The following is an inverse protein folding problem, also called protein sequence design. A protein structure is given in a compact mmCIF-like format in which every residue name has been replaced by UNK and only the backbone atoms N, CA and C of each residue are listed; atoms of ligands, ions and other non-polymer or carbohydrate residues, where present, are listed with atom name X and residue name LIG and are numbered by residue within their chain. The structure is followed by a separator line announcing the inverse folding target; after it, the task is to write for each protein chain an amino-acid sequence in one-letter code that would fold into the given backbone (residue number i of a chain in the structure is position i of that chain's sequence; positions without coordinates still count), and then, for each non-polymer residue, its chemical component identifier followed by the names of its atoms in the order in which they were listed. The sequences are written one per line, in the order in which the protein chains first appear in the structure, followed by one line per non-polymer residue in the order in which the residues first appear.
data_IF_356095742314
#
_entry.id   IF_356095742314
#
_cell.length_a   1.000
_cell.length_b   1.000
_cell.length_c   1.000
_cell.angle_alpha   90.00
_cell.angle_beta   90.00
_cell.angle_gamma   90.00
#
_symmetry.space_group_name_H-M   'P 1'
#
loop_
_entity.id
_entity.type
_entity.pdbx_description
1 polymer ?
#
# COMPACT_ATOMS: atom_id res chain seq x y z
N UNK A 1 -10.98 -5.69 -4.12
CA UNK A 1 -10.24 -5.14 -5.11
C UNK A 1 -8.94 -5.58 -5.75
N UNK A 2 -8.10 -5.65 -4.81
CA UNK A 2 -6.70 -5.65 -5.66
C UNK A 2 -7.00 -7.37 -6.16
N UNK A 3 -7.60 -8.60 -5.41
CA UNK A 3 -7.58 -9.84 -6.77
C UNK A 3 -7.95 -9.29 -7.48
N UNK A 4 -9.51 -8.51 -7.72
CA UNK A 4 -10.32 -8.35 -8.98
C UNK A 4 -9.43 -7.46 -9.87
N UNK A 5 -8.46 -6.44 -9.64
CA UNK A 5 -7.35 -6.12 -10.61
C UNK A 5 -6.72 -6.86 -11.27
N UNK A 6 -5.84 -7.43 -10.43
CA UNK A 6 -4.87 -8.59 -11.08
C UNK A 6 -5.74 -10.06 -11.55
N UNK A 7 -6.99 -9.64 -11.48
CA UNK A 7 -7.92 -10.62 -12.19
C UNK A 7 -7.87 -12.11 -11.44
N UNK A 8 -7.20 -12.22 -9.99
CA UNK A 8 -7.16 -13.18 -9.16
C UNK A 8 -5.70 -13.85 -9.42
N UNK A 9 -5.06 -13.19 -10.18
CA UNK A 9 -3.69 -13.74 -10.11
C UNK A 9 -2.62 -13.13 -9.40
N UNK A 10 -2.29 -13.24 -8.21
CA UNK A 10 -1.30 -12.28 -7.61
C UNK A 10 -0.27 -12.88 -6.88
N UNK A 11 -0.04 -14.15 -7.51
CA UNK A 11 1.15 -15.14 -7.72
C UNK A 11 2.43 -14.22 -8.33
N UNK A 12 3.39 -14.00 -7.58
CA UNK A 12 4.65 -13.09 -7.69
C UNK A 12 4.35 -11.98 -7.95
N UNK A 13 3.37 -11.31 -7.89
CA UNK A 13 2.55 -9.70 -8.02
C UNK A 13 3.71 -9.21 -6.72
N UNK A 14 4.00 -7.84 -6.83
CA UNK A 14 5.13 -7.22 -5.74
C UNK A 14 4.10 -6.05 -5.31
N UNK A 15 3.81 -5.89 -4.35
CA UNK A 15 2.87 -4.98 -4.14
C UNK A 15 3.39 -4.02 -2.61
N UNK A 16 3.72 -2.51 -2.86
CA UNK A 16 4.17 -2.11 -1.56
C UNK A 16 3.06 -1.40 -0.90
N UNK A 17 3.18 -1.38 0.78
CA UNK A 17 2.18 -1.35 1.54
C UNK A 17 2.83 -0.33 2.45
N UNK A 18 1.89 0.88 2.69
CA UNK A 18 2.38 1.84 3.43
C UNK A 18 1.37 1.90 4.37
N UNK A 19 2.05 1.94 5.65
CA UNK A 19 0.91 2.02 6.99
C UNK A 19 0.75 0.83 7.25
N UNK A 20 1.40 0.44 8.55
CA UNK A 20 0.79 -1.16 9.56
C UNK A 20 0.57 -1.19 10.57
N UNK A 21 0.37 0.55 11.16
CA UNK A 21 -0.04 0.25 12.83
C UNK A 21 -1.49 0.78 12.27
N UNK A 22 -2.77 0.06 13.70
CA UNK A 22 -3.62 0.42 13.21
C UNK A 22 -4.63 1.88 13.30
N UNK A 23 -3.31 3.30 13.67
CA UNK A 23 -3.74 4.30 13.29
C UNK A 23 -2.63 5.32 13.09
N UNK A 24 -2.89 6.50 12.78
CA UNK A 24 -1.29 7.32 13.04
C UNK A 24 -1.03 7.43 14.39
N UNK A 25 0.31 7.46 14.29
CA UNK A 25 1.43 8.06 15.56
C UNK A 25 1.32 7.23 16.52
N UNK A 26 1.32 6.05 16.26
CA UNK A 26 1.63 4.79 17.08
C UNK A 26 2.05 3.57 16.13
N UNK A 27 3.01 2.84 17.36
CA UNK A 27 3.36 1.53 16.58
C UNK A 27 2.32 0.54 17.20
N UNK A 28 1.28 0.56 17.71
CA UNK A 28 0.34 -0.59 17.81
C UNK A 28 -0.09 -1.25 16.66
N UNK A 29 -0.03 -2.31 16.32
CA UNK A 29 -0.70 -3.15 15.34
C UNK A 29 -1.39 -4.10 15.41
N UNK A 30 -1.79 -4.12 16.77
CA UNK A 30 -3.29 -4.61 17.53
C UNK A 30 -4.28 -4.42 16.92
N UNK A 31 -5.04 -6.02 15.80
CA UNK A 31 -6.36 -5.49 15.11
C UNK A 31 -5.87 -4.73 14.12
N UNK A 32 -4.91 -4.79 13.62
CA UNK A 32 -4.96 -3.31 12.57
C UNK A 32 -5.11 -4.15 11.32
N UNK A 33 -5.76 -3.19 10.27
CA UNK A 33 -6.86 -3.89 9.41
C UNK A 33 -5.49 -4.41 8.19
N UNK A 34 -4.18 -3.51 8.49
CA UNK A 34 -2.75 -4.45 7.14
C UNK A 34 -2.42 -5.26 7.60
N UNK A 35 -2.60 -5.94 8.98
CA UNK A 35 -2.45 -7.63 8.79
C UNK A 35 -2.81 -8.50 8.28
N UNK A 36 -4.27 -8.07 8.27
CA UNK A 36 -5.46 -9.29 7.67
C UNK A 36 -5.47 -9.17 6.09
N UNK A 37 -4.48 -8.09 5.80
CA UNK A 37 -4.82 -7.59 4.19
C UNK A 37 -3.30 -8.30 3.74
N UNK A 38 -2.52 -8.15 4.49
CA UNK A 38 -1.30 -9.03 4.44
C UNK A 38 -1.26 -9.80 4.51
N UNK A 39 -1.72 -10.90 5.50
CA UNK A 39 -2.08 -12.29 5.69
C UNK A 39 -2.41 -12.91 3.98
N UNK A 40 -3.42 -12.12 3.64
CA UNK A 40 -4.33 -12.86 2.68
C UNK A 40 -3.62 -12.03 1.60
N UNK A 41 -2.72 -11.68 0.66
CA UNK A 41 -1.84 -11.17 -0.27
C UNK A 41 -1.12 -12.50 -0.28
N UNK A 42 -0.15 -12.22 0.71
CA UNK A 42 0.37 -13.65 0.55
C UNK A 42 0.16 -14.74 0.73
N UNK A 43 -0.78 -14.99 0.92
CA UNK A 43 -1.81 -16.51 0.91
C UNK A 43 -2.21 -16.54 -0.63
N UNK A 44 -1.70 -15.55 -1.16
CA UNK A 44 -2.36 -15.97 -2.44
C UNK A 44 -1.05 -15.68 -3.49
N UNK A 45 0.04 -15.87 -2.88
CA UNK A 45 1.16 -15.32 -3.57
C UNK A 45 2.01 -14.57 -4.13
N UNK A 46 1.66 -13.23 -3.30
CA UNK A 46 2.02 -11.93 -3.51
C UNK A 46 3.52 -11.66 -2.82
N UNK A 47 4.24 -10.83 -3.15
CA UNK A 47 5.52 -10.70 -2.24
C UNK A 47 5.05 -9.16 -2.19
N UNK A 48 5.94 -8.88 -0.80
CA UNK A 48 5.52 -7.68 0.07
C UNK A 48 6.42 -6.78 0.65
N UNK A 49 6.67 -5.70 0.11
CA UNK A 49 7.46 -4.57 0.82
C UNK A 49 6.63 -3.94 1.69
N UNK A 50 6.86 -3.16 2.85
CA UNK A 50 5.79 -2.63 3.99
C UNK A 50 6.75 -1.37 4.22
N UNK A 51 6.13 -0.14 4.34
CA UNK A 51 6.57 0.78 5.47
C UNK A 51 5.69 1.25 6.31
N UNK A 52 6.24 1.85 7.34
CA UNK A 52 5.42 2.42 8.51
C UNK A 52 6.49 3.43 9.53
N UNK A 53 6.22 4.14 9.52
CA UNK A 53 7.32 5.10 10.38
C UNK A 53 7.74 4.97 11.71
N UNK A 54 6.66 4.13 12.30
CA UNK A 54 6.96 3.57 13.82
C UNK A 54 6.90 1.89 13.84
N UNK A 55 5.39 1.27 13.08
CA UNK A 55 5.52 0.42 13.32
C UNK A 55 6.22 -0.96 13.15
N UNK A 56 7.39 -1.04 12.15
CA UNK A 56 7.96 -1.68 11.64
C UNK A 56 8.83 -3.20 12.53
N UNK A 57 9.02 -2.76 13.35
CA UNK A 57 9.48 -3.41 14.42
C UNK A 57 8.64 -4.21 14.80
N UNK A 58 7.27 -3.96 15.17
CA UNK A 58 6.51 -5.27 16.00
C UNK A 58 5.65 -5.92 14.37
N UNK A 59 5.71 -5.28 13.31
CA UNK A 59 5.27 -5.81 12.28
C UNK A 59 6.11 -7.25 12.07
N UNK A 60 7.26 -6.92 12.10
CA UNK A 60 8.83 -8.10 12.11
C UNK A 60 8.74 -8.92 12.86
N UNK A 61 8.73 -8.74 14.03
CA UNK A 61 8.11 -9.78 15.38
C UNK A 61 7.16 -10.84 14.55
N UNK A 62 6.16 -10.33 13.89
CA UNK A 62 4.85 -11.25 13.37
C UNK A 62 5.30 -11.31 11.61
N UNK A 63 5.92 -11.31 11.25
CA UNK A 63 6.16 -11.75 9.83
C UNK A 63 7.11 -12.01 9.57
N UNK A 64 8.31 -11.54 10.27
CA UNK A 64 9.71 -12.35 9.87
C UNK A 64 10.20 -11.75 9.05
N UNK A 65 10.87 -12.88 7.91
CA UNK A 65 11.36 -12.26 6.32
C UNK A 65 10.19 -12.62 5.54
N UNK A 66 8.88 -12.81 5.55
CA UNK A 66 7.97 -13.01 4.91
C UNK A 66 7.66 -11.65 4.37
N UNK A 67 8.21 -10.52 4.99
CA UNK A 67 8.09 -9.33 4.34
C UNK A 67 9.31 -8.58 3.65
N UNK A 68 9.69 -8.00 2.54
CA UNK A 68 10.49 -7.06 3.36
C UNK A 68 9.93 -5.37 3.34
N UNK A 69 10.88 -5.27 4.30
CA UNK A 69 11.10 -3.55 5.05
C UNK A 69 11.99 -2.65 4.37
N UNK A 70 11.48 -1.44 3.72
CA UNK A 70 12.21 -0.21 3.00
C UNK A 70 12.63 0.16 4.67
N UNK A 71 13.21 1.58 3.55
CA UNK A 71 13.79 2.37 4.82
C UNK A 71 13.02 3.59 4.13
N UNK A 72 12.53 3.93 3.59
CA UNK A 72 11.78 4.96 2.78
C UNK A 72 10.31 4.90 2.60
N UNK A 73 9.41 5.49 2.37
CA UNK A 73 7.80 5.61 1.72
C UNK A 73 8.00 5.57 -0.13
N UNK A 74 9.06 5.84 -0.31
CA UNK A 74 9.63 5.66 -1.59
C UNK A 74 10.22 4.34 -2.43
N UNK A 75 10.85 4.33 -1.30
CA UNK A 75 11.95 3.17 -0.99
C UNK A 75 11.08 1.74 -1.72
N UNK A 76 9.73 1.92 -0.90
CA UNK A 76 8.90 0.54 -1.08
C UNK A 76 7.91 0.31 -2.19
N UNK A 77 8.32 1.59 -2.78
CA UNK A 77 7.55 1.65 -3.96
C UNK A 77 8.32 1.28 -5.70
N UNK A 78 9.93 0.85 -5.04
CA UNK A 78 10.30 0.52 -6.53
C UNK A 78 10.24 -0.81 -6.74
N UNK A 79 10.17 -1.11 -7.86
CA UNK A 79 9.34 -1.86 -8.98
C UNK A 79 8.02 -2.72 -8.53
N UNK A 80 7.20 -1.85 -7.80
CA UNK A 80 6.03 -2.67 -7.09
C UNK A 80 5.02 -2.54 -8.15
N UNK A 81 4.24 -3.44 -8.05
CA UNK A 81 2.79 -3.51 -9.41
C UNK A 81 2.12 -2.69 -8.58
N UNK A 82 1.60 -2.50 -7.42
CA UNK A 82 0.77 -1.34 -7.02
C UNK A 82 1.26 -1.05 -5.74
N UNK A 83 0.22 0.23 -4.88
CA UNK A 83 0.05 0.25 -3.61
C UNK A 83 -0.45 0.08 -3.11
N UNK A 84 -0.80 0.08 -2.08
CA UNK A 84 -1.62 -0.36 -0.97
C UNK A 84 -1.35 0.47 0.37
N UNK A 85 -2.43 1.58 0.99
CA UNK A 85 -2.59 2.18 1.86
C UNK A 85 -3.29 1.79 2.84
N UNK A 86 -3.00 1.70 3.97
CA UNK A 86 -3.56 1.04 4.90
C UNK A 86 -3.49 1.88 6.30
N UNK A 87 -3.28 2.85 6.69
CA UNK A 87 -2.69 3.69 7.80
C UNK A 87 -2.65 5.56 7.11
N UNK A 88 -3.28 6.59 7.71
CA UNK A 88 -3.41 7.49 7.14
C UNK A 88 -2.66 8.65 7.79
N UNK A 89 -1.02 8.07 7.93
CA UNK A 89 0.05 8.93 8.32
C UNK A 89 -0.01 10.18 7.02
N UNK A 90 0.64 11.06 7.81
CA UNK A 90 0.34 12.33 7.42
C UNK A 90 1.49 12.56 6.30
N UNK A 91 2.87 11.84 6.32
CA UNK A 91 3.87 11.85 5.31
C UNK A 91 2.74 11.20 3.83
N UNK A 92 1.90 10.15 3.77
CA UNK A 92 1.23 9.85 3.25
C UNK A 92 0.34 10.40 2.08
N UNK A 93 -0.48 11.79 2.92
CA UNK A 93 -1.33 12.54 2.61
C UNK A 93 -0.89 13.38 1.14
N UNK A 94 0.94 13.81 1.08
CA UNK A 94 0.82 14.53 0.06
C UNK A 94 2.46 14.21 -0.48
N UNK A 95 2.17 12.97 -1.06
CA UNK A 95 3.07 12.71 -1.82
C UNK A 95 3.61 13.31 -2.90
N UNK A 96 4.99 13.23 -3.28
CA UNK A 96 5.80 13.07 -4.58
C UNK A 96 4.89 12.38 -5.60
N UNK A 97 3.91 12.96 -6.39
CA UNK A 97 3.21 12.01 -7.45
C UNK A 97 3.92 12.03 -8.72
N UNK A 98 5.04 12.20 -9.13
CA UNK A 98 5.99 12.28 -10.14
C UNK A 98 7.37 10.85 -9.49
N UNK A 99 7.57 10.89 -8.14
CA UNK A 99 8.26 9.79 -7.83
C UNK A 99 7.55 8.56 -7.69
N UNK A 100 6.53 8.23 -7.28
CA UNK A 100 5.22 7.38 -7.45
C UNK A 100 4.92 6.67 -8.44
N UNK A 101 4.76 7.65 -9.53
CA UNK A 101 4.72 7.10 -11.15
C UNK A 101 6.00 6.39 -11.46
N UNK A 102 7.25 7.29 -11.36
CA UNK A 102 8.27 6.91 -11.57
C UNK A 102 8.63 5.54 -10.80
N UNK A 103 8.50 5.28 -9.60
CA UNK A 103 8.74 4.22 -9.04
C UNK A 103 7.69 2.78 -9.13
N UNK A 104 6.74 2.88 -9.33
CA UNK A 104 5.79 1.76 -9.62
C UNK A 104 5.88 1.50 -10.83
N UNK A 105 5.35 0.04 -11.04
CA UNK A 105 6.16 -0.73 -12.92
C UNK A 105 4.45 -0.20 -13.19
N UNK A 106 2.76 -0.09 -11.93
CA UNK A 106 1.74 0.36 -12.68
C UNK A 106 1.50 1.35 -12.15
N UNK A 107 0.83 2.63 -12.30
CA UNK A 107 0.31 3.72 -11.30
C UNK A 107 -0.81 3.54 -10.61
N UNK A 108 -1.05 2.57 -10.27
CA UNK A 108 -2.60 1.98 -9.61
C UNK A 108 -1.95 2.33 -7.82
N UNK A 109 -2.92 2.70 -6.84
CA UNK A 109 -3.45 2.88 -5.52
C UNK A 109 -4.71 2.04 -5.46
N UNK A 110 -4.27 1.32 -4.04
CA UNK A 110 -5.59 0.91 -3.61
C UNK A 110 -5.93 1.47 -2.07
N UNK A 111 -6.11 2.48 -1.74
CA UNK A 111 -6.46 3.28 -0.62
C UNK A 111 -7.68 3.02 0.07
N UNK A 112 -7.23 2.50 1.61
CA UNK A 112 -8.05 2.01 2.28
C UNK A 112 -8.64 2.98 3.12
N UNK A 113 -7.65 4.47 3.25
CA UNK A 113 -8.06 5.01 4.36
C UNK A 113 -8.87 6.67 3.41
N UNK A 114 -8.97 6.38 2.05
CA UNK A 114 -9.68 8.06 1.53
C UNK A 114 -8.55 9.12 1.62
N UNK A 115 -7.03 8.74 1.50
CA UNK A 115 -6.42 10.15 1.49
C UNK A 115 -6.72 10.92 0.29
N UNK A 116 -6.67 10.75 -1.13
CA UNK A 116 -6.95 10.91 -2.01
C UNK A 116 -7.53 11.67 -3.01
N UNK A 117 -7.69 13.04 -3.31
CA UNK A 117 -9.34 12.90 -4.09
C UNK A 117 -9.68 12.90 -5.31
N UNK A 118 -10.13 12.16 -5.58
CA UNK A 118 -10.39 11.45 -7.33
C UNK A 118 -10.44 12.84 -8.03
N UNK A 119 -10.34 14.09 -8.04
CA UNK A 119 -10.22 14.86 -9.12
C UNK A 119 -8.20 14.89 -9.41
N UNK A 120 -7.71 14.58 -8.30
CA UNK A 120 -5.73 14.65 -8.28
C UNK A 120 -5.62 13.66 -8.88
N UNK A 121 -6.38 12.02 -8.30
CA UNK A 121 -5.98 10.92 -9.02
C UNK A 121 -6.11 10.93 -10.75
N UNK A 122 -7.17 11.66 -11.02
CA UNK A 122 -7.67 11.39 -12.66
C UNK A 122 -6.51 12.83 -13.18
N UNK A 123 -6.30 13.80 -12.57
CA UNK A 123 -5.34 14.92 -13.44
C UNK A 123 -3.90 14.35 -13.24
N UNK A 124 -3.61 12.82 -12.79
CA UNK A 124 -1.94 12.41 -12.50
C UNK A 124 -2.25 11.77 -13.18
N UNK A 125 -3.52 10.71 -13.48
CA UNK A 125 -2.91 9.68 -15.01
C UNK A 125 -3.02 8.73 -13.84
N UNK A 126 -3.46 8.50 -12.69
CA UNK A 126 -3.14 7.51 -11.42
C UNK A 126 -4.56 6.39 -11.44
N UNK A 127 -4.74 4.91 -11.34
CA UNK A 127 -5.59 4.39 -11.47
C UNK A 127 -5.93 3.80 -9.95
N UNK A 128 -6.64 4.28 -9.25
CA UNK A 128 -7.40 4.41 -7.97
C UNK A 128 -8.25 4.15 -7.48
N UNK A 129 -8.02 3.35 -6.50
CA UNK A 129 -9.64 2.68 -5.57
C UNK A 129 -9.63 2.98 -4.37
N UNK A 130 -10.42 3.44 -3.70
CA UNK A 130 -11.08 4.36 -2.41
C UNK A 130 -11.90 3.18 -1.80
N UNK A 131 -12.89 3.77 -0.62
CA UNK A 131 -13.51 3.09 -0.14
C UNK A 131 -14.82 3.77 0.03
N UNK A 132 -16.03 3.25 -0.84
CA UNK A 132 -17.00 3.76 -1.04
C UNK A 132 -17.43 5.21 -1.71
N UNK A 133 -16.00 5.06 -2.56
CA UNK A 133 -16.44 5.94 -3.82
C UNK A 133 -15.96 5.73 -4.96
N UNK A 134 -16.55 6.49 -6.40
CA UNK A 134 -15.83 5.95 -7.59
C UNK A 134 -14.69 5.89 -7.95
N UNK A 135 -14.48 4.43 -8.88
CA UNK A 135 -12.99 3.82 -8.81
C UNK A 135 -12.51 5.06 -10.16
N UNK A 136 -11.16 4.96 -10.12
CA UNK A 136 -10.49 5.95 -11.49
C UNK A 136 -9.80 4.77 -11.67
N UNK A 137 -9.95 4.87 -13.36
CA UNK A 137 -9.28 3.76 -14.25
C UNK A 137 -8.76 4.98 -15.53
N UNK A 138 -7.54 4.34 -15.43
CA UNK A 138 -6.74 5.27 -16.41
C UNK A 138 -5.91 4.61 -17.47
#
# INVERSE_FOLDING_TARGET
KIKAYFKNNLLGKHIAVWGLAFKPETDDIREAPSIYMMEELLKNGANLTVFDPEAMPNIKKRFGDTLSYATSMYDALQNADALLICTEWSIFRTPDYQKLKEKLNESVIFDGRNLYNIEDMVAEGITYFSIGRKEVNT
#
